data_IF_239765990641
#
_entry.id   IF_239765990641
#
_cell.length_a   1.000
_cell.length_b   1.000
_cell.length_c   1.000
_cell.angle_alpha   90.00
_cell.angle_beta   90.00
_cell.angle_gamma   90.00
#
_symmetry.space_group_name_H-M   'P 1'
#
loop_
_entity.id
_entity.type
_entity.pdbx_description
1 polymer ?
#
# COMPACT_ATOMS: atom_id res chain seq x y z
N UNK A 1 34.38 -25.69 50.31
CA UNK A 1 35.08 -24.88 49.52
C UNK A 1 34.08 -25.07 48.12
N UNK A 2 33.80 -24.01 47.61
CA UNK A 2 33.03 -23.31 46.23
C UNK A 2 32.74 -24.27 45.64
N UNK A 3 31.34 -24.48 45.30
CA UNK A 3 30.85 -24.33 43.92
C UNK A 3 30.89 -22.77 43.22
N UNK A 4 31.06 -23.12 41.58
CA UNK A 4 31.01 -21.88 40.48
C UNK A 4 30.25 -22.93 39.45
N UNK A 5 29.09 -22.25 39.79
CA UNK A 5 28.10 -22.59 38.26
C UNK A 5 28.84 -21.38 37.19
N UNK A 6 28.93 -21.86 36.40
CA UNK A 6 28.84 -20.95 35.06
C UNK A 6 27.84 -21.60 34.05
N UNK A 7 26.64 -21.48 33.92
CA UNK A 7 25.56 -21.49 32.90
C UNK A 7 26.09 -20.27 31.66
N UNK A 8 26.47 -21.18 30.50
CA UNK A 8 26.61 -19.96 29.57
C UNK A 8 25.19 -20.60 28.64
N UNK A 9 24.24 -19.60 28.62
CA UNK A 9 23.13 -19.75 27.70
C UNK A 9 23.70 -18.64 26.66
N UNK A 10 24.00 -19.16 25.46
CA UNK A 10 24.17 -18.64 24.39
C UNK A 10 23.03 -19.40 23.12
N UNK A 11 21.89 -18.42 23.06
CA UNK A 11 21.34 -17.13 22.87
C UNK A 11 21.28 -17.32 21.11
N UNK A 12 20.35 -17.94 20.66
CA UNK A 12 20.02 -18.16 19.68
C UNK A 12 20.18 -16.63 18.76
N UNK A 13 21.37 -16.57 17.84
CA UNK A 13 21.04 -15.85 16.60
C UNK A 13 21.22 -16.49 15.46
N UNK A 14 20.32 -16.93 14.98
CA UNK A 14 19.90 -17.29 13.72
C UNK A 14 19.35 -15.55 13.42
N UNK A 15 20.58 -15.11 12.29
CA UNK A 15 20.62 -13.72 11.78
C UNK A 15 19.99 -14.58 10.32
N UNK A 16 18.77 -14.74 10.35
CA UNK A 16 17.74 -15.20 8.60
C UNK A 16 17.94 -13.50 8.08
N UNK A 17 19.19 -13.55 7.29
CA UNK A 17 19.41 -12.54 6.01
C UNK A 17 18.26 -12.57 5.20
N UNK A 18 17.36 -11.74 5.37
CA UNK A 18 16.46 -11.70 4.83
C UNK A 18 16.74 -11.18 3.61
N UNK A 19 17.37 -11.80 2.45
CA UNK A 19 17.47 -10.84 1.22
C UNK A 19 16.68 -10.33 0.75
N UNK A 20 16.04 -9.48 1.04
CA UNK A 20 14.78 -8.49 0.12
C UNK A 20 15.39 -8.78 -1.25
N UNK A 21 15.21 -10.02 -2.19
CA UNK A 21 15.18 -9.66 -3.23
C UNK A 21 14.25 -8.64 -3.72
N UNK A 22 14.31 -7.32 -4.68
CA UNK A 22 13.33 -6.87 -5.12
C UNK A 22 12.54 -7.20 -5.86
N UNK A 23 11.11 -7.23 -5.98
CA UNK A 23 10.14 -8.01 -6.29
C UNK A 23 10.29 -7.28 -7.98
N UNK A 24 10.37 -8.51 -8.35
CA UNK A 24 10.54 -8.28 -9.95
C UNK A 24 9.53 -7.71 -10.98
N UNK A 25 8.91 -6.67 -10.24
CA UNK A 25 7.74 -5.92 -11.14
C UNK A 25 8.03 -4.15 -10.59
N UNK A 26 8.77 -3.79 -9.92
CA UNK A 26 8.63 -2.13 -9.26
C UNK A 26 10.15 -1.90 -9.57
N UNK A 27 10.20 -0.91 -10.51
CA UNK A 27 10.94 -0.65 -11.54
C UNK A 27 11.62 0.80 -10.80
N UNK A 28 11.52 1.86 -10.51
CA UNK A 28 11.52 2.93 -10.22
C UNK A 28 11.25 3.93 -8.25
N UNK A 29 12.16 4.61 -7.90
CA UNK A 29 11.92 5.48 -6.98
C UNK A 29 11.74 6.56 -7.61
N UNK A 30 10.28 7.06 -7.14
CA UNK A 30 9.98 8.68 -7.92
C UNK A 30 9.44 9.63 -6.34
N UNK A 31 10.16 10.85 -6.99
CA UNK A 31 8.76 12.12 -6.09
C UNK A 31 7.72 12.26 -6.60
N UNK A 32 6.70 12.36 -5.31
CA UNK A 32 5.41 12.47 -6.02
C UNK A 32 5.14 14.04 -6.50
N UNK A 33 5.71 14.75 -6.50
CA UNK A 33 5.80 15.90 -7.00
C UNK A 33 7.31 16.10 -7.85
N UNK A 34 7.66 16.25 -8.85
CA UNK A 34 8.31 16.54 -9.79
C UNK A 34 9.35 17.89 -9.30
N UNK A 35 8.60 18.92 -8.97
CA UNK A 35 9.06 19.78 -8.41
C UNK A 35 9.18 20.68 -7.56
N UNK A 36 9.20 19.53 -6.63
CA UNK A 36 9.47 20.12 -5.33
C UNK A 36 10.92 19.34 -4.46
N UNK A 37 11.62 20.19 -4.24
CA UNK A 37 12.87 20.29 -3.61
C UNK A 37 13.57 19.21 -2.54
N UNK A 38 12.13 18.90 -1.47
CA UNK A 38 12.04 17.53 -0.41
C UNK A 38 10.22 17.38 -0.34
N UNK A 39 10.60 16.18 -1.77
CA UNK A 39 9.63 15.44 -1.94
C UNK A 39 9.74 14.39 -1.16
N UNK A 40 7.79 13.66 -0.61
CA UNK A 40 8.20 12.57 -0.35
C UNK A 40 8.01 11.46 -1.14
N UNK A 41 9.05 10.58 -1.33
CA UNK A 41 9.53 9.77 -1.93
C UNK A 41 8.94 8.18 -2.20
N UNK A 42 8.56 7.68 -3.12
CA UNK A 42 7.22 6.65 -3.47
C UNK A 42 8.12 5.48 -4.23
N UNK A 43 8.14 4.45 -3.81
CA UNK A 43 8.11 2.49 -4.84
C UNK A 43 7.14 3.14 -5.60
N UNK A 44 7.38 3.38 -7.49
CA UNK A 44 6.06 3.25 -7.86
C UNK A 44 6.26 2.09 -9.20
N UNK A 45 4.90 1.66 -9.20
CA UNK A 45 4.50 0.98 -10.59
C UNK A 45 3.76 1.63 -11.64
N UNK A 46 4.42 1.61 -12.78
CA UNK A 46 3.88 2.78 -14.08
C UNK A 46 2.83 2.36 -14.71
N UNK A 47 1.77 2.65 -15.55
CA UNK A 47 1.08 2.26 -15.68
C UNK A 47 0.44 0.82 -16.53
N UNK A 48 1.31 0.21 -17.11
CA UNK A 48 1.56 -1.20 -17.99
C UNK A 48 1.44 -2.17 -16.44
N UNK A 49 2.79 -1.97 -15.78
CA UNK A 49 2.77 -2.91 -14.60
C UNK A 49 1.67 -2.87 -13.85
N UNK A 50 1.01 -1.75 -13.35
CA UNK A 50 -0.14 -1.19 -12.54
C UNK A 50 -1.30 -2.35 -12.96
N UNK A 51 -1.06 -2.34 -14.16
CA UNK A 51 -2.28 -3.00 -15.05
C UNK A 51 -2.36 -4.51 -14.78
N UNK A 52 -1.05 -5.06 -15.40
CA UNK A 52 -0.43 -6.62 -15.12
C UNK A 52 -0.66 -7.14 -13.80
N UNK A 53 -0.49 -6.08 -12.74
CA UNK A 53 -1.04 -6.29 -11.34
C UNK A 53 -2.00 -6.41 -10.65
N UNK A 54 -2.90 -5.32 -11.69
CA UNK A 54 -4.39 -5.41 -11.17
C UNK A 54 -5.10 -6.82 -11.93
N UNK A 55 -4.53 -7.01 -13.07
CA UNK A 55 -5.47 -7.53 -13.63
C UNK A 55 -6.94 -7.09 -14.29
N UNK A 56 -7.71 -7.95 -14.98
CA UNK A 56 -9.18 -7.70 -15.26
C UNK A 56 -9.84 -7.36 -14.04
N UNK A 57 -9.74 -8.19 -13.03
CA UNK A 57 -10.90 -8.09 -11.76
C UNK A 57 -10.12 -7.01 -11.09
N UNK A 58 -9.04 -6.38 -10.68
CA UNK A 58 -8.27 -5.01 -10.41
C UNK A 58 -8.81 -3.95 -10.76
N UNK A 59 -8.97 -3.96 -12.47
CA UNK A 59 -9.37 -2.92 -13.05
C UNK A 59 -10.81 -2.57 -13.07
N UNK A 60 -11.53 -3.63 -13.03
CA UNK A 60 -13.10 -3.53 -12.35
C UNK A 60 -13.19 -2.98 -11.39
N UNK A 61 -12.55 -3.45 -10.38
CA UNK A 61 -13.04 -2.64 -8.73
C UNK A 61 -12.64 -1.18 -8.38
N UNK A 62 -11.39 -0.83 -9.41
CA UNK A 62 -11.46 0.60 -9.40
C UNK A 62 -11.88 1.19 -9.99
N UNK A 63 -12.44 0.82 -11.52
CA UNK A 63 -13.84 1.40 -12.40
C UNK A 63 -15.23 1.57 -11.22
N UNK A 64 -15.60 0.68 -10.98
CA UNK A 64 -16.73 0.33 -10.09
C UNK A 64 -16.55 1.76 -9.16
N UNK A 65 -15.57 1.51 -8.14
CA UNK A 65 -15.40 2.54 -6.93
C UNK A 65 -15.32 4.13 -7.68
N UNK A 66 -14.63 4.28 -8.69
CA UNK A 66 -14.67 5.74 -9.27
C UNK A 66 -16.05 6.40 -9.98
N UNK A 67 -16.49 5.27 -10.23
CA UNK A 67 -18.01 5.66 -10.81
C UNK A 67 -19.04 5.98 -10.12
N UNK A 68 -18.93 4.68 -8.23
CA UNK A 68 -19.48 5.34 -7.84
C UNK A 68 -19.66 6.21 -6.79
N UNK A 69 -18.11 7.22 -6.85
CA UNK A 69 -17.70 8.47 -5.99
C UNK A 69 -17.25 9.24 -6.96
N UNK A 70 -18.29 9.70 -7.74
CA UNK A 70 -17.74 11.01 -8.82
C UNK A 70 -17.43 11.81 -8.25
N UNK A 71 -16.40 12.93 -7.72
CA UNK A 71 -15.68 13.68 -7.48
C UNK A 71 -15.93 14.29 -5.71
N UNK A 72 -16.18 12.89 -5.19
CA UNK A 72 -16.43 13.34 -3.61
C UNK A 72 -15.40 12.47 -3.04
N UNK A 73 -14.83 12.89 -1.82
CA UNK A 73 -13.97 12.58 -1.07
C UNK A 73 -14.53 12.28 0.00
N UNK A 74 -14.27 10.46 -0.25
CA UNK A 74 -14.69 9.44 1.09
C UNK A 74 -14.12 8.84 1.73
N UNK A 75 -14.06 8.39 2.73
CA UNK A 75 -13.26 7.62 3.63
C UNK A 75 -13.93 6.16 4.00
N UNK A 76 -12.99 5.24 4.08
CA UNK A 76 -13.65 3.97 3.95
C UNK A 76 -12.66 3.12 5.13
N UNK A 77 -13.29 2.32 6.27
CA UNK A 77 -12.93 1.76 7.07
C UNK A 77 -13.06 0.19 7.28
N UNK A 78 -12.35 -0.66 6.82
CA UNK A 78 -12.24 -1.88 6.68
C UNK A 78 -12.24 -3.40 7.55
N UNK A 79 -11.15 -2.90 8.65
CA UNK A 79 -10.79 -3.95 9.76
C UNK A 79 -11.77 -3.53 11.34
N UNK A 80 -12.73 -3.10 11.08
CA UNK A 80 -13.85 -2.77 12.31
C UNK A 80 -15.19 -2.33 12.10
N UNK A 81 -16.06 -2.18 10.91
CA UNK A 81 -16.65 -1.10 10.42
C UNK A 81 -17.63 -0.47 11.44
N UNK A 82 -17.51 0.50 11.07
CA UNK A 82 -18.36 2.04 11.90
C UNK A 82 -18.01 2.77 10.22
N UNK A 83 -19.39 2.77 10.47
CA UNK A 83 -20.11 3.87 9.29
C UNK A 83 -19.88 5.32 9.35
N UNK A 84 -19.27 6.15 7.91
CA UNK A 84 -19.34 7.63 8.48
C UNK A 84 -20.17 8.01 9.12
N UNK A 85 -19.59 8.45 10.44
CA UNK A 85 -19.89 9.61 11.37
C UNK A 85 -19.52 10.69 10.93
N UNK A 86 -20.25 12.08 11.76
CA UNK A 86 -18.97 13.20 11.65
C UNK A 86 -17.79 13.18 12.64
N UNK A 87 -16.89 13.28 11.84
CA UNK A 87 -15.58 12.76 12.55
C UNK A 87 -15.22 13.67 14.35
N UNK A 88 -15.99 12.68 14.94
CA UNK A 88 -15.52 12.88 16.61
C UNK A 88 -15.33 11.49 17.17
N UNK A 89 -13.91 11.37 17.55
CA UNK A 89 -13.86 10.49 18.75
C UNK A 89 -13.19 9.01 18.38
N UNK A 90 -11.65 8.75 18.59
CA UNK A 90 -11.06 7.56 19.37
C UNK A 90 -11.12 6.84 17.58
N UNK A 91 -10.14 6.58 17.02
CA UNK A 91 -10.01 5.50 15.90
C UNK A 91 -8.97 4.20 16.50
N UNK A 92 -9.90 3.64 17.54
CA UNK A 92 -9.04 2.72 18.58
C UNK A 92 -9.47 1.46 18.18
N UNK A 93 -10.57 1.59 16.74
CA UNK A 93 -10.64 0.10 16.26
C UNK A 93 -10.63 -0.32 14.71
N UNK A 94 -10.46 0.54 14.21
CA UNK A 94 -9.79 1.00 12.69
C UNK A 94 -7.86 0.40 12.39
N UNK A 95 -7.94 -0.57 11.46
CA UNK A 95 -6.17 -0.56 10.96
C UNK A 95 -5.95 -0.63 9.94
N UNK A 96 -7.10 -0.07 8.71
CA UNK A 96 -7.04 -0.27 7.33
C UNK A 96 -8.15 0.92 6.93
N UNK A 97 -7.60 2.21 6.25
CA UNK A 97 -8.35 2.74 5.26
C UNK A 97 -8.67 3.53 4.13
N UNK A 98 -9.70 3.19 3.41
CA UNK A 98 -9.49 3.67 2.02
C UNK A 98 -10.12 5.23 1.83
N UNK A 99 -9.56 6.12 1.34
CA UNK A 99 -9.38 7.57 1.08
C UNK A 99 -9.86 7.45 -0.72
N UNK A 100 -11.02 7.67 -1.15
CA UNK A 100 -11.22 7.75 -2.45
C UNK A 100 -11.49 9.61 -3.23
N UNK A 101 -10.45 9.82 -3.60
CA UNK A 101 -10.60 11.50 -3.98
C UNK A 101 -10.41 11.45 -6.39
N UNK A 102 -11.30 11.94 -6.31
CA UNK A 102 -11.35 12.36 -8.19
C UNK A 102 -9.74 11.98 -8.37
N UNK A 103 -9.58 11.00 -9.17
CA UNK A 103 -8.40 10.63 -9.63
C UNK A 103 -7.40 10.22 -8.90
N UNK A 104 -7.46 9.82 -7.41
CA UNK A 104 -6.95 9.16 -6.65
C UNK A 104 -7.60 8.26 -5.65
N UNK A 105 -6.84 6.76 -5.33
CA UNK A 105 -7.46 6.03 -4.12
C UNK A 105 -6.15 5.97 -3.07
N UNK A 106 -6.38 5.51 -2.31
CA UNK A 106 -5.68 5.77 -1.29
C UNK A 106 -6.22 4.71 -0.06
N UNK A 107 -5.03 3.48 -0.10
CA UNK A 107 -5.02 2.51 1.68
C UNK A 107 -4.49 3.10 2.09
N UNK A 108 -4.72 3.05 3.26
CA UNK A 108 -3.40 3.96 4.53
C UNK A 108 -3.47 3.15 5.64
N UNK A 109 -2.78 2.54 6.56
CA UNK A 109 -3.08 2.14 8.14
C UNK A 109 -3.16 3.64 8.95
N UNK A 110 -3.80 3.53 9.94
CA UNK A 110 -3.83 4.25 11.17
C UNK A 110 -2.63 4.38 11.99
N UNK A 111 -1.78 2.77 12.24
CA UNK A 111 -0.98 3.22 12.81
C UNK A 111 0.33 4.02 12.69
N UNK A 112 0.62 3.96 11.16
CA UNK A 112 1.96 4.22 11.04
C UNK A 112 2.09 5.48 9.61
N UNK A 113 0.71 5.32 9.02
CA UNK A 113 0.08 6.06 8.03
C UNK A 113 1.06 6.14 6.85
N UNK A 114 1.56 4.87 6.82
CA UNK A 114 2.38 3.92 5.35
C UNK A 114 0.86 3.53 4.06
N UNK A 115 1.39 3.75 3.10
CA UNK A 115 -0.08 4.02 2.16
C UNK A 115 0.46 3.11 0.90
N UNK A 116 -0.89 2.72 0.03
CA UNK A 116 -0.38 2.41 -0.98
C UNK A 116 -1.64 3.58 -1.89
N UNK A 117 -1.65 3.95 -3.17
CA UNK A 117 -2.18 4.70 -3.57
C UNK A 117 -2.02 4.57 -5.18
N UNK A 118 -3.16 4.18 -5.87
CA UNK A 118 -3.83 4.07 -7.33
C UNK A 118 -4.01 5.36 -7.55
N UNK A 119 -2.87 6.49 -8.14
CA UNK A 119 -3.53 7.29 -9.42
C UNK A 119 -3.82 6.99 -10.74
N UNK A 120 -5.80 7.87 -10.64
CA UNK A 120 -6.32 7.48 -11.72
C UNK A 120 -6.25 8.60 -12.62
N UNK A 121 -6.34 8.25 -13.78
CA UNK A 121 -6.51 9.14 -15.10
C UNK A 121 -8.10 8.85 -15.52
N UNK A 122 -8.77 9.57 -14.15
CA UNK A 122 -10.32 9.34 -14.23
C UNK A 122 -11.16 9.96 -15.93
N UNK A 123 -10.45 10.77 -16.26
CA UNK A 123 -10.76 11.00 -17.86
C UNK A 123 -10.32 9.94 -18.90
N UNK A 124 -9.36 9.27 -18.93
CA UNK A 124 -8.79 8.58 -19.99
C UNK A 124 -10.00 7.24 -19.48
N UNK A 125 -10.18 6.84 -17.91
CA UNK A 125 -11.33 5.75 -17.60
C UNK A 125 -12.31 6.17 -18.46
N UNK A 126 -12.95 7.64 -18.64
CA UNK A 126 -14.39 7.68 -19.22
C UNK A 126 -14.12 7.45 -20.64
N UNK A 127 -12.89 8.33 -20.99
CA UNK A 127 -13.33 8.40 -22.50
C UNK A 127 -13.01 7.22 -23.73
N UNK A 128 -11.55 6.37 -22.89
CA UNK A 128 -11.05 5.37 -23.54
C UNK A 128 -10.97 4.37 -22.22
N UNK A 129 -11.01 3.44 -22.31
CA UNK A 129 -10.51 2.58 -21.17
C UNK A 129 -9.36 1.77 -21.57
N UNK A 130 -9.40 1.39 -22.86
CA UNK A 130 -8.05 0.67 -23.06
C UNK A 130 -6.91 2.06 -23.13
N UNK A 131 -6.86 2.91 -23.23
CA UNK A 131 -5.75 4.21 -22.84
C UNK A 131 -5.52 4.22 -21.49
N UNK A 132 -6.13 3.89 -20.87
CA UNK A 132 -6.75 4.04 -19.11
C UNK A 132 -5.34 3.04 -18.64
N UNK A 133 -4.29 4.54 -17.68
CA UNK A 133 -2.95 3.54 -17.09
C UNK A 133 -2.68 3.92 -15.99
N UNK A 134 -3.28 3.25 -14.97
CA UNK A 134 -3.68 3.53 -13.48
C UNK A 134 -2.08 3.27 -13.35
N UNK A 135 -1.51 3.91 -11.94
CA UNK A 135 -0.43 3.53 -11.38
C UNK A 135 -0.32 3.83 -10.16
N UNK A 136 0.73 2.82 -9.33
CA UNK A 136 -0.06 2.45 -7.87
C UNK A 136 1.60 3.02 -7.31
N UNK A 137 1.14 3.24 -6.34
CA UNK A 137 2.30 4.16 -5.37
C UNK A 137 2.48 3.56 -4.14
N UNK A 138 3.45 3.09 -3.80
CA UNK A 138 3.87 2.74 -2.42
C UNK A 138 4.67 3.85 -1.28
N UNK A 139 4.13 4.19 -0.94
CA UNK A 139 4.39 5.21 -0.18
C UNK A 139 4.94 4.96 1.65
N UNK A 140 5.94 4.95 1.75
CA UNK A 140 6.40 4.45 3.47
C UNK A 140 5.87 5.55 4.49
N UNK A 141 5.74 4.98 5.53
CA UNK A 141 5.40 5.38 6.86
C UNK A 141 6.30 6.52 7.26
N UNK A 142 5.28 7.80 7.84
CA UNK A 142 6.10 9.16 7.92
C UNK A 142 7.58 9.13 8.37
N UNK A 143 8.03 8.58 9.44
CA UNK A 143 8.85 8.09 10.19
C UNK A 143 10.09 7.19 9.52
N UNK A 144 9.36 6.67 8.05
CA UNK A 144 10.56 5.85 7.61
C UNK A 144 10.44 6.73 6.19
N UNK A 145 11.67 7.36 6.00
CA UNK A 145 12.11 8.52 5.18
C UNK A 145 13.03 7.60 4.00
N UNK A 146 12.38 7.20 2.78
CA UNK A 146 12.85 6.91 1.45
C UNK A 146 13.35 8.65 0.69
N UNK A 147 14.93 8.64 0.51
CA UNK A 147 15.41 9.67 -0.22
C UNK A 147 15.41 9.16 -1.61
N UNK A 148 15.98 10.32 -2.71
CA UNK A 148 15.94 10.27 -4.20
C UNK A 148 17.13 9.52 -4.30
N UNK A 149 18.03 9.75 -3.26
CA UNK A 149 19.80 9.15 -3.61
C UNK A 149 19.33 7.62 -2.99
N UNK A 150 18.14 7.33 -2.58
CA UNK A 150 18.20 5.14 -2.40
C UNK A 150 17.80 4.82 -3.63
N UNK A 151 18.61 3.53 -3.51
CA UNK A 151 18.55 2.01 -4.29
C UNK A 151 16.96 2.14 -4.40
N UNK A 152 17.24 1.24 -5.66
CA UNK A 152 15.39 0.77 -5.38
C UNK A 152 15.30 -0.40 -4.27
N UNK A 153 16.75 -0.93 -4.13
CA UNK A 153 16.69 -2.05 -3.28
C UNK A 153 16.41 -1.61 -1.43
N UNK A 154 17.27 -0.27 -1.36
CA UNK A 154 17.55 0.05 -0.18
C UNK A 154 15.66 1.29 0.16
N UNK A 155 15.10 1.49 -0.54
CA UNK A 155 14.15 1.81 -1.12
C UNK A 155 12.51 0.82 -0.08
N UNK A 156 12.78 -0.51 -0.99
CA UNK A 156 12.16 -1.52 -0.75
C UNK A 156 12.43 -2.11 0.58
N UNK A 157 13.98 -2.15 1.19
CA UNK A 157 13.87 -2.60 2.53
C UNK A 157 13.41 -1.40 3.66
N UNK A 158 13.07 -0.15 2.97
CA UNK A 158 12.68 0.72 4.17
C UNK A 158 11.18 0.64 4.18
N UNK A 159 10.43 0.69 2.90
CA UNK A 159 9.19 0.12 2.98
C UNK A 159 8.68 -1.06 3.21
N UNK A 160 9.40 -2.06 3.35
CA UNK A 160 9.51 -3.65 4.27
C UNK A 160 8.95 -3.58 5.75
N UNK A 161 9.51 -2.06 6.19
CA UNK A 161 9.28 -1.43 7.57
C UNK A 161 8.03 -1.43 7.63
N UNK A 162 6.86 -1.20 7.32
CA UNK A 162 6.16 -0.50 7.17
C UNK A 162 4.55 -1.59 7.28
N UNK A 163 3.67 -1.13 7.67
CA UNK A 163 2.57 -1.80 8.47
C UNK A 163 1.70 -2.32 7.49
N UNK A 164 2.11 -1.26 5.85
CA UNK A 164 1.02 -1.48 4.57
C UNK A 164 1.96 -2.77 4.34
N UNK A 165 3.14 -3.27 4.20
CA UNK A 165 3.91 -3.97 3.71
C UNK A 165 3.03 -5.45 4.22
N UNK A 166 3.17 -5.09 5.50
CA UNK A 166 2.98 -6.35 6.77
C UNK A 166 1.83 -6.93 6.16
N UNK A 167 0.41 -5.94 6.16
CA UNK A 167 -0.82 -6.14 5.12
C UNK A 167 -1.08 -6.78 4.16
N UNK A 168 -0.30 -6.48 3.20
CA UNK A 168 -0.43 -7.05 1.95
C UNK A 168 0.70 -8.39 1.83
N UNK A 169 1.58 -8.81 2.96
CA UNK A 169 1.97 -9.80 2.34
C UNK A 169 1.33 -10.93 3.69
N UNK A 170 0.39 -10.41 4.29
CA UNK A 170 -0.50 -11.07 5.11
C UNK A 170 -1.80 -11.99 4.07
N UNK A 171 -1.92 -11.55 3.03
CA UNK A 171 -3.32 -11.80 2.18
C UNK A 171 -3.11 -13.15 2.03
N UNK A 172 -1.74 -13.61 0.65
CA UNK A 172 -1.83 -15.00 0.28
C UNK A 172 -0.53 -15.57 0.70
N UNK A 173 -0.78 -17.02 0.98
CA UNK A 173 0.09 -17.32 1.58
C UNK A 173 1.03 -17.83 0.53
N UNK A 174 2.63 -18.11 0.35
CA UNK A 174 3.34 -18.79 -0.90
C UNK A 174 3.35 -17.71 -2.20
N UNK A 175 2.38 -16.96 -2.02
CA UNK A 175 2.16 -15.84 -3.85
C UNK A 175 3.23 -14.92 -3.67
N UNK A 176 3.84 -14.80 -4.96
CA UNK A 176 4.70 -13.12 -5.36
C UNK A 176 3.75 -12.39 -4.97
N UNK A 177 4.87 -11.05 -4.50
CA UNK A 177 4.50 -9.64 -4.19
C UNK A 177 3.24 -9.26 -5.22
N UNK A 178 3.59 -8.82 -6.45
CA UNK A 178 2.17 -8.67 -6.92
C UNK A 178 1.22 -9.52 -7.00
N UNK A 179 0.58 -10.71 -6.66
CA UNK A 179 -0.34 -11.41 -6.89
C UNK A 179 -1.24 -11.23 -5.13
N UNK A 180 -0.13 -10.68 -4.63
CA UNK A 180 -0.15 -10.28 -2.82
C UNK A 180 -1.54 -8.96 -2.52
N UNK A 181 -0.58 -7.95 -3.48
CA UNK A 181 -0.65 -6.68 -3.64
C UNK A 181 -2.01 -6.54 -4.40
N UNK A 182 -2.17 -7.17 -5.50
CA UNK A 182 -3.74 -7.42 -6.57
C UNK A 182 -4.84 -8.20 -5.32
N UNK A 183 -4.63 -8.96 -4.99
CA UNK A 183 -5.51 -9.59 -3.53
C UNK A 183 -5.64 -8.55 -2.26
N UNK A 184 -4.93 -7.54 -2.09
CA UNK A 184 -5.04 -6.71 -1.10
C UNK A 184 -5.94 -5.58 -1.66
N UNK A 185 -5.37 -5.01 -2.77
CA UNK A 185 -6.19 -3.92 -3.46
C UNK A 185 -7.56 -4.48 -3.72
N UNK A 186 -7.69 -5.53 -4.64
CA UNK A 186 -9.30 -6.06 -4.97
C UNK A 186 -10.29 -6.01 -3.53
N UNK A 187 -9.31 -7.13 -2.21
CA UNK A 187 -9.77 -7.31 -1.76
C UNK A 187 -10.83 -5.24 -0.52
N UNK A 188 -10.20 -4.58 -0.51
CA UNK A 188 -10.25 -3.54 0.38
C UNK A 188 -11.47 -2.35 -0.89
N UNK A 189 -11.28 -2.70 -2.17
CA UNK A 189 -12.02 -2.21 -2.80
C UNK A 189 -13.38 -2.65 -3.25
N UNK A 190 -13.62 -4.27 -2.84
CA UNK A 190 -14.81 -4.93 -2.35
C UNK A 190 -15.42 -4.53 -1.54
N UNK A 191 -14.99 -4.39 -0.52
CA UNK A 191 -15.57 -3.83 0.95
C UNK A 191 -15.77 -2.44 0.51
N UNK A 192 -14.98 -1.74 0.19
CA UNK A 192 -15.36 -0.23 0.07
C UNK A 192 -16.67 0.34 -1.09
N UNK A 193 -17.05 -1.07 -1.78
CA UNK A 193 -18.30 -0.90 -2.38
C UNK A 193 -19.42 -1.16 -1.90
N UNK A 194 -19.09 -2.76 -1.06
CA UNK A 194 -20.37 -2.96 -0.47
C UNK A 194 -21.03 -2.34 0.58
N UNK A 195 -20.30 -1.43 1.14
CA UNK A 195 -20.77 -0.21 2.22
C UNK A 195 -21.52 0.94 1.56
N UNK A 196 -21.35 0.74 0.30
CA UNK A 196 -22.04 1.85 -0.63
C UNK A 196 -23.57 1.85 -0.01
N UNK A 197 -23.88 0.81 -0.08
CA UNK A 197 -25.82 -0.11 0.62
C UNK A 197 -25.97 0.22 1.91
#
# INVERSE_FOLDING_TARGET
MMMLNVKIKGLFLLLTLILAVAPAGAEYVKALNPSCDVCPVVIAYNGQESRAILGEKGLTAVRNIEKAFPKKAVMIDIDGIKAPGPEIGNRDGYEIRVFIYPHLIVMSTIQDASALKIHTDYQNLVTDPLAWRPEIHLSPAKKIQINMTDSLEDAWVKFGLTRIHSHVNDQVQNAKWEEKLAAFIIENLMIAIEHQF
#
